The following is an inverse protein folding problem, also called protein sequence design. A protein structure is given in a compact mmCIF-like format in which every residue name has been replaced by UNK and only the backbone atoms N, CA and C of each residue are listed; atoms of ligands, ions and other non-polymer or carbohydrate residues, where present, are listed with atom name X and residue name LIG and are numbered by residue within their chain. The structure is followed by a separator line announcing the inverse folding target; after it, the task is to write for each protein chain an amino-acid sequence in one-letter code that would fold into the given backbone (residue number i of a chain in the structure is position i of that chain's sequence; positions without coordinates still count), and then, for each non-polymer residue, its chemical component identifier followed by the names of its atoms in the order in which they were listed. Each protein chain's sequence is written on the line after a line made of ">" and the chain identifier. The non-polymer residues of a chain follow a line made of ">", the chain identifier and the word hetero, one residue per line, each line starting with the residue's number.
data_IF_338385996846
#
_entry.id   IF_338385996846
#
_cell.length_a   1.000
_cell.length_b   1.000
_cell.length_c   1.000
_cell.angle_alpha   90.00
_cell.angle_beta   90.00
_cell.angle_gamma   90.00
#
_symmetry.space_group_name_H-M   'P 1'
#
loop_
_entity.id
_entity.type
_entity.pdbx_description
1 polymer ?
#
# COMPACT_ATOMS: atom_id res chain seq x y z
N UNK A 1 -16.13 -2.37 -5.75
CA UNK A 1 -14.55 -3.31 -5.51
C UNK A 1 -14.82 -3.21 -3.85
N UNK A 2 -14.75 -3.86 -2.98
CA UNK A 2 -13.93 -3.98 -1.39
C UNK A 2 -12.73 -5.10 -1.48
N UNK A 3 -11.75 -3.92 -0.80
CA UNK A 3 -10.25 -4.66 -0.52
C UNK A 3 -9.85 -4.30 1.14
N UNK A 4 -9.68 -5.48 1.55
CA UNK A 4 -9.52 -5.26 3.14
C UNK A 4 -7.53 -5.55 3.48
N UNK A 5 -7.23 -4.71 4.01
CA UNK A 5 -5.75 -4.50 4.30
C UNK A 5 -5.77 -5.02 5.66
N UNK A 6 -4.98 -6.00 6.11
CA UNK A 6 -4.87 -6.30 7.22
C UNK A 6 -3.40 -6.18 7.67
N UNK A 7 -3.05 -5.85 8.78
CA UNK A 7 -2.03 -5.61 9.41
C UNK A 7 -1.45 -5.95 10.53
N UNK A 8 -0.85 -7.18 10.93
CA UNK A 8 -0.43 -7.91 11.81
C UNK A 8 0.60 -7.21 12.83
N UNK A 9 0.77 -6.24 13.64
CA UNK A 9 2.04 -5.48 14.02
C UNK A 9 2.37 -6.72 14.81
N UNK A 10 2.76 -7.34 15.73
CA UNK A 10 3.10 -8.53 16.64
C UNK A 10 4.31 -9.30 15.14
N UNK A 11 3.53 -9.48 14.48
CA UNK A 11 4.47 -10.66 13.50
C UNK A 11 5.01 -9.62 12.27
N UNK A 12 4.57 -8.76 12.33
CA UNK A 12 5.15 -7.25 10.82
C UNK A 12 4.62 -7.97 9.52
N UNK A 13 3.36 -8.37 9.40
CA UNK A 13 2.75 -8.83 8.06
C UNK A 13 1.75 -8.07 7.76
N UNK A 14 1.56 -7.64 6.76
CA UNK A 14 0.52 -7.19 6.26
C UNK A 14 0.14 -8.12 5.02
N UNK A 15 -1.44 -8.48 4.90
CA UNK A 15 -1.76 -8.88 4.06
C UNK A 15 -3.48 -8.21 3.39
N UNK A 16 -3.71 -8.46 1.97
CA UNK A 16 -4.74 -7.77 1.06
C UNK A 16 -5.83 -8.68 0.90
N UNK A 17 -7.12 -8.54 0.92
CA UNK A 17 -8.38 -9.56 0.96
C UNK A 17 -9.25 -8.93 -0.25
N UNK A 18 -9.39 -9.73 -1.34
CA UNK A 18 -10.10 -9.25 -2.37
C UNK A 18 -11.15 -10.35 -3.17
N UNK A 19 -11.86 -10.59 -3.61
CA UNK A 19 -12.66 -11.13 -4.68
C UNK A 19 -11.43 -11.50 -5.62
N UNK A 20 -10.49 -12.37 -5.71
CA UNK A 20 -10.16 -13.09 -6.79
C UNK A 20 -10.68 -13.75 -7.89
N UNK A 21 -12.02 -13.77 -7.35
CA UNK A 21 -12.59 -14.81 -8.94
C UNK A 21 -13.23 -13.18 -9.86
N UNK A 22 -13.17 -12.23 -8.95
CA UNK A 22 -13.52 -10.90 -10.28
C UNK A 22 -12.34 -9.99 -10.71
N UNK A 23 -11.43 -10.16 -9.66
CA UNK A 23 -10.47 -8.94 -10.26
C UNK A 23 -9.05 -9.67 -10.07
N UNK A 24 -8.07 -9.13 -10.56
CA UNK A 24 -6.65 -9.73 -10.59
C UNK A 24 -5.51 -8.96 -10.03
N UNK A 25 -4.47 -9.33 -9.44
CA UNK A 25 -3.42 -9.01 -8.38
C UNK A 25 -2.84 -7.58 -8.48
N UNK A 26 -2.80 -7.70 -10.22
CA UNK A 26 -1.92 -6.35 -11.25
C UNK A 26 -3.25 -5.31 -10.43
N UNK A 27 -4.80 -5.45 -10.96
CA UNK A 27 -5.36 -4.55 -11.06
C UNK A 27 -5.78 -3.75 -9.28
N UNK A 28 -5.87 -5.14 -8.59
CA UNK A 28 -5.77 -4.70 -7.09
C UNK A 28 -4.56 -3.82 -6.15
N UNK A 29 -3.22 -4.14 -7.40
CA UNK A 29 -2.20 -3.39 -6.44
C UNK A 29 -2.48 -1.84 -7.52
N UNK A 30 -2.84 -1.86 -8.27
CA UNK A 30 -3.04 -0.48 -8.92
C UNK A 30 -4.04 0.57 -7.84
N UNK A 31 -4.98 -0.24 -7.50
CA UNK A 31 -5.80 0.53 -7.14
C UNK A 31 -5.36 0.62 -5.15
N UNK A 32 -4.72 0.09 -4.76
CA UNK A 32 -3.40 0.25 -3.47
C UNK A 32 -2.63 1.43 -3.78
N UNK A 33 -2.30 1.60 -4.48
CA UNK A 33 -0.88 2.64 -5.04
C UNK A 33 -2.54 3.86 -4.95
N UNK A 34 -3.10 3.77 -5.81
CA UNK A 34 -3.96 5.18 -5.86
C UNK A 34 -4.19 5.55 -4.49
N UNK A 35 -4.82 4.60 -3.83
CA UNK A 35 -5.39 4.63 -2.15
C UNK A 35 -4.23 5.24 -1.76
N UNK A 36 -2.74 4.98 -1.44
CA UNK A 36 -1.84 5.02 -1.06
C UNK A 36 -1.46 7.42 -1.27
N UNK A 37 -1.34 7.17 -2.71
CA UNK A 37 -1.46 8.32 -3.04
C UNK A 37 -2.22 9.21 -2.58
N UNK A 38 -4.10 9.10 -3.16
CA UNK A 38 -4.38 9.96 -2.41
C UNK A 38 -4.68 9.94 -0.94
N UNK A 39 -4.13 8.73 -0.17
CA UNK A 39 -4.04 9.39 1.50
C UNK A 39 -2.92 10.07 1.90
N UNK A 40 -1.96 10.31 0.95
CA UNK A 40 -0.71 11.32 1.13
C UNK A 40 -1.10 13.28 0.64
N UNK A 41 -1.85 13.05 -0.05
CA UNK A 41 -2.42 13.85 -0.45
C UNK A 41 -3.05 14.93 1.04
N UNK A 42 -3.41 13.91 1.79
CA UNK A 42 -4.39 14.81 2.83
C UNK A 42 -2.96 15.05 4.11
N UNK A 43 -1.61 14.74 3.91
CA UNK A 43 -0.14 14.81 4.82
C UNK A 43 -0.12 16.36 4.82
N UNK A 44 0.98 16.64 5.55
CA UNK A 44 1.71 17.77 5.67
C UNK A 44 2.88 17.55 4.26
N UNK A 45 3.50 18.60 4.04
CA UNK A 45 4.36 18.37 2.87
C UNK A 45 5.35 17.48 3.16
N UNK A 46 6.11 17.73 4.41
CA UNK A 46 6.96 17.10 5.16
C UNK A 46 6.90 15.86 5.26
N UNK A 47 5.88 15.19 5.68
CA UNK A 47 5.53 14.10 6.04
C UNK A 47 4.93 13.25 4.37
N UNK A 48 4.53 13.88 3.22
CA UNK A 48 4.65 13.06 2.14
C UNK A 48 5.65 13.16 1.12
N UNK A 49 6.80 13.95 1.79
CA UNK A 49 7.87 13.70 0.88
C UNK A 49 8.73 12.59 1.63
N UNK A 50 8.93 12.42 2.89
CA UNK A 50 9.24 10.85 3.48
C UNK A 50 8.60 9.79 3.45
N UNK A 51 7.43 9.69 3.36
CA UNK A 51 6.71 8.97 2.64
C UNK A 51 7.01 8.10 0.89
N UNK A 52 7.07 9.19 0.35
CA UNK A 52 7.56 9.09 -1.32
C UNK A 52 9.03 8.28 -1.40
N UNK A 53 9.71 9.02 0.11
CA UNK A 53 11.05 8.24 -0.07
C UNK A 53 11.54 7.11 0.25
N UNK A 54 10.38 6.52 1.40
CA UNK A 54 10.18 5.33 2.09
C UNK A 54 9.51 4.02 1.11
N UNK A 55 8.51 4.73 0.72
CA UNK A 55 7.96 3.84 -0.51
C UNK A 55 8.92 3.77 -2.06
N UNK A 56 9.32 4.20 -2.27
CA UNK A 56 10.91 4.11 -3.20
C UNK A 56 11.86 3.36 -2.86
N UNK A 57 12.53 3.30 -1.58
CA UNK A 57 13.18 2.25 -0.94
C UNK A 57 12.55 0.89 -0.40
N UNK A 58 11.39 1.09 -0.41
CA UNK A 58 10.85 -0.59 0.30
C UNK A 58 10.46 -0.89 -1.12
N UNK A 59 10.29 -0.38 -2.01
CA UNK A 59 9.87 -0.97 -3.45
C UNK A 59 11.41 -1.58 -3.96
N UNK A 60 12.56 -0.72 -4.14
CA UNK A 60 13.70 -0.99 -4.33
C UNK A 60 14.20 -2.30 -4.29
N UNK A 61 13.69 -2.54 -2.67
CA UNK A 61 14.27 -3.79 -1.89
C UNK A 61 13.56 -4.90 -1.57
N UNK A 62 12.65 -4.65 -2.37
CA UNK A 62 11.71 -5.87 -2.42
C UNK A 62 10.75 -5.67 -1.05
N UNK A 63 10.76 -5.10 -0.53
CA UNK A 63 9.43 -4.98 0.21
C UNK A 63 10.24 -4.65 1.57
N UNK A 64 9.58 -4.15 2.71
CA UNK A 64 10.05 -3.75 4.14
C UNK A 64 9.47 -5.39 4.96
N UNK A 65 8.87 -6.23 4.75
CA UNK A 65 8.71 -7.47 5.57
C UNK A 65 8.35 -8.76 4.31
#
# INVERSE_FOLDING_TARGET
>A
MEIKVLIDENKKKTSVEFDESKYDKGTVGAFLISALFNYTKELPAVERDILRLLCCQTMAKGGIM
#
